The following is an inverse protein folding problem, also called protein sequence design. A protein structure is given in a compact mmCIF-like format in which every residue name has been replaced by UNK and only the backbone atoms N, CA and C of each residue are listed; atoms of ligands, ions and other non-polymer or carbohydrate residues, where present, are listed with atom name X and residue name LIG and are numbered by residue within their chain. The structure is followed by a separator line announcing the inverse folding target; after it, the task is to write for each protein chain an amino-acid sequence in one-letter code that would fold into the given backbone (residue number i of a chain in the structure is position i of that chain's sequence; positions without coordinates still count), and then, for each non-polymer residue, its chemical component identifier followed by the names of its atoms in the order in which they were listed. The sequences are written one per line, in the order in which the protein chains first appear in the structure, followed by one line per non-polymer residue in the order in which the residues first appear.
data_IF_985353211292
#
_entry.id   IF_985353211292
#
_cell.length_a   1.000
_cell.length_b   1.000
_cell.length_c   1.000
_cell.angle_alpha   90.00
_cell.angle_beta   90.00
_cell.angle_gamma   90.00
#
_symmetry.space_group_name_H-M   'P 1'
#
loop_
_entity.id
_entity.type
_entity.pdbx_description
1 polymer ?
#
# COMPACT_ATOMS: atom_id res chain seq x y z
N UNK A 1 22.68 -22.17 12.59
CA UNK A 1 21.29 -22.84 13.27
C UNK A 1 19.94 -21.83 13.14
N UNK A 2 20.30 -21.03 13.72
CA UNK A 2 18.93 -19.80 13.35
C UNK A 2 18.48 -19.84 11.53
N UNK A 3 19.20 -19.41 10.78
CA UNK A 3 19.64 -18.83 9.36
C UNK A 3 18.92 -20.21 8.54
N UNK A 4 19.14 -20.98 8.92
CA UNK A 4 18.46 -22.63 8.52
C UNK A 4 16.66 -22.40 8.81
N UNK A 5 16.53 -22.26 10.16
CA UNK A 5 14.93 -21.78 10.13
C UNK A 5 14.25 -21.10 9.76
N UNK A 6 14.68 -20.00 9.53
CA UNK A 6 14.47 -19.11 8.31
C UNK A 6 14.36 -18.97 7.67
N UNK A 7 15.02 -19.38 6.25
CA UNK A 7 15.27 -20.00 5.31
C UNK A 7 13.72 -21.08 4.85
N UNK A 8 13.57 -21.90 6.04
CA UNK A 8 12.42 -22.82 6.00
C UNK A 8 10.96 -22.43 6.38
N UNK A 9 11.19 -21.24 7.36
CA UNK A 9 10.00 -20.48 7.01
C UNK A 9 9.57 -19.30 5.95
N UNK A 10 10.79 -19.57 5.47
CA UNK A 10 10.66 -18.47 4.02
C UNK A 10 10.04 -19.04 2.95
N UNK A 11 10.16 -20.45 2.80
CA UNK A 11 10.04 -21.45 1.76
C UNK A 11 8.48 -22.30 1.87
N UNK A 12 8.10 -22.30 3.55
CA UNK A 12 6.49 -22.45 3.56
C UNK A 12 6.18 -21.63 3.17
N UNK A 13 6.39 -20.04 3.92
CA UNK A 13 5.36 -18.84 3.37
C UNK A 13 5.28 -18.59 1.80
N UNK A 14 6.32 -19.15 1.42
CA UNK A 14 6.36 -19.03 -0.51
C UNK A 14 5.52 -19.99 -0.89
N UNK A 15 5.19 -21.27 -0.51
CA UNK A 15 4.31 -22.47 -0.88
C UNK A 15 3.22 -21.90 -0.72
N UNK A 16 2.70 -21.79 0.77
CA UNK A 16 1.60 -21.13 0.86
C UNK A 16 0.96 -20.14 0.42
N UNK A 17 1.77 -19.31 0.27
CA UNK A 17 1.33 -18.29 -1.05
C UNK A 17 1.43 -18.66 -2.61
N UNK A 18 2.09 -19.43 -2.64
CA UNK A 18 1.60 -20.09 -4.41
C UNK A 18 0.71 -21.03 -4.45
N UNK A 19 -0.04 -21.80 -3.49
CA UNK A 19 -1.55 -22.27 -3.43
C UNK A 19 -2.32 -21.00 -3.59
N UNK A 20 -2.51 -20.31 -2.88
CA UNK A 20 -3.67 -19.41 -2.88
C UNK A 20 -3.84 -18.71 -4.47
N UNK A 21 -2.40 -18.49 -5.18
CA UNK A 21 -2.47 -17.97 -6.84
C UNK A 21 -3.46 -18.78 -7.51
N UNK A 22 -3.63 -20.27 -7.43
CA UNK A 22 -4.58 -21.02 -7.53
C UNK A 22 -6.11 -20.50 -7.17
N UNK A 23 -6.25 -19.58 -6.63
CA UNK A 23 -7.96 -19.57 -6.54
C UNK A 23 -8.22 -18.22 -7.48
N UNK A 24 -6.75 -17.47 -8.17
CA UNK A 24 -7.51 -16.12 -8.86
C UNK A 24 -7.72 -16.51 -10.20
N UNK A 25 -8.74 -15.67 -10.63
CA UNK A 25 -9.12 -15.56 -11.78
C UNK A 25 -7.91 -15.97 -13.18
N UNK A 26 -8.42 -15.84 -14.16
CA UNK A 26 -7.80 -16.43 -15.48
C UNK A 26 -6.61 -14.89 -15.83
N UNK A 27 -6.06 -14.46 -16.38
CA UNK A 27 -5.26 -13.04 -16.47
C UNK A 27 -6.43 -12.86 -18.22
N UNK A 28 -6.75 -11.34 -17.77
CA UNK A 28 -7.76 -11.45 -18.54
C UNK A 28 -9.47 -11.72 -18.84
N UNK A 29 -9.75 -12.20 -17.83
CA UNK A 29 -11.21 -12.81 -17.47
C UNK A 29 -11.63 -11.58 -17.60
N UNK A 30 -12.53 -11.53 -18.39
CA UNK A 30 -13.94 -10.38 -18.58
C UNK A 30 -14.79 -10.67 -17.57
N UNK A 31 -15.03 -11.83 -16.66
CA UNK A 31 -16.05 -12.11 -15.70
C UNK A 31 -15.41 -12.19 -14.40
N UNK A 32 -13.91 -11.68 -14.32
CA UNK A 32 -13.22 -11.35 -13.12
C UNK A 32 -13.83 -10.43 -11.81
N UNK A 33 -14.24 -10.71 -10.87
CA UNK A 33 -15.09 -9.70 -10.10
C UNK A 33 -15.13 -8.34 -9.96
N UNK A 34 -13.78 -8.05 -10.08
CA UNK A 34 -13.18 -6.38 -10.03
C UNK A 34 -13.90 -6.03 -11.93
N UNK A 35 -13.99 -6.62 -12.47
CA UNK A 35 -14.05 -6.36 -13.60
C UNK A 35 -15.91 -5.89 -14.16
N UNK A 36 -16.45 -6.84 -13.42
CA UNK A 36 -17.77 -6.87 -13.69
C UNK A 36 -18.82 -6.05 -12.71
N UNK A 37 -17.80 -5.54 -11.19
CA UNK A 37 -18.82 -4.87 -10.30
C UNK A 37 -18.05 -3.52 -10.49
N UNK A 38 -16.72 -3.00 -10.13
CA UNK A 38 -16.51 -1.92 -9.82
C UNK A 38 -16.30 -0.50 -10.90
N UNK A 39 -15.12 -1.58 -12.20
CA UNK A 39 -14.53 -1.03 -13.37
C UNK A 39 -15.64 -0.50 -13.82
N UNK A 40 -16.77 -0.93 -14.23
CA UNK A 40 -17.91 -0.07 -15.42
C UNK A 40 -17.76 0.88 -14.64
N UNK A 41 -18.46 1.41 -13.40
CA UNK A 41 -18.51 2.96 -11.85
C UNK A 41 -17.63 3.75 -12.37
N UNK A 42 -16.29 2.87 -12.19
CA UNK A 42 -15.20 3.94 -12.27
C UNK A 42 -15.06 4.48 -13.62
N UNK A 43 -15.47 4.07 -14.59
CA UNK A 43 -15.12 4.27 -16.46
C UNK A 43 -16.53 5.07 -16.66
N UNK A 44 -17.43 3.93 -16.17
CA UNK A 44 -18.85 5.46 -16.83
C UNK A 44 -19.33 6.38 -16.02
N UNK A 45 -18.90 6.31 -14.59
CA UNK A 45 -19.28 7.42 -13.99
C UNK A 45 -18.46 8.59 -13.04
N UNK A 46 -16.98 8.31 -13.16
CA UNK A 46 -15.96 9.36 -12.98
C UNK A 46 -16.01 10.66 -13.02
N UNK A 47 -16.59 10.92 -14.33
CA UNK A 47 -17.08 12.69 -14.57
C UNK A 47 -18.52 13.02 -13.93
N UNK A 48 -19.26 12.34 -13.47
CA UNK A 48 -20.68 12.71 -13.41
C UNK A 48 -20.36 12.56 -11.40
N UNK A 49 -19.68 11.45 -10.65
CA UNK A 49 -19.40 11.41 -9.20
C UNK A 49 -18.78 12.73 -8.64
N UNK A 50 -17.08 12.79 -9.41
CA UNK A 50 -16.34 13.28 -9.12
C UNK A 50 -15.56 14.53 -9.71
N UNK A 51 -16.12 15.19 -11.06
CA UNK A 51 -15.99 16.27 -11.71
C UNK A 51 -14.59 16.05 -12.13
N UNK A 52 -13.48 15.22 -11.88
CA UNK A 52 -12.20 14.55 -13.01
C UNK A 52 -11.85 13.54 -13.76
N UNK A 53 -11.58 14.52 -14.55
CA UNK A 53 -11.54 13.63 -16.00
C UNK A 53 -10.20 12.19 -16.23
N UNK A 54 -9.63 12.03 -15.10
CA UNK A 54 -9.02 11.16 -15.07
C UNK A 54 -9.45 9.99 -13.97
N UNK A 55 -9.46 8.66 -14.54
CA UNK A 55 -10.36 7.81 -13.84
C UNK A 55 -9.20 7.26 -12.66
N UNK A 56 -7.84 7.48 -12.95
CA UNK A 56 -7.20 6.81 -11.73
C UNK A 56 -6.92 7.78 -10.53
N UNK A 57 -6.74 9.47 -11.03
CA UNK A 57 -6.78 10.27 -9.77
C UNK A 57 -8.28 10.46 -9.15
N UNK A 58 -9.04 10.36 -10.04
CA UNK A 58 -10.44 10.04 -9.17
C UNK A 58 -10.65 8.74 -7.92
N UNK A 59 -10.21 7.60 -8.47
CA UNK A 59 -9.73 6.42 -8.27
C UNK A 59 -9.58 6.64 -6.84
N UNK A 60 -8.77 7.00 -6.49
CA UNK A 60 -7.25 7.57 -5.24
C UNK A 60 -7.56 8.31 -4.24
N UNK A 61 -8.17 9.39 -5.11
CA UNK A 61 -8.60 10.25 -4.40
C UNK A 61 -9.83 10.40 -3.44
N UNK A 62 -11.42 10.25 -4.83
CA UNK A 62 -12.76 10.55 -4.41
C UNK A 62 -13.25 9.09 -4.00
N UNK A 63 -12.56 7.84 -4.92
CA UNK A 63 -13.52 6.50 -4.44
C UNK A 63 -13.00 5.81 -3.17
N UNK A 64 -11.44 5.94 -3.28
CA UNK A 64 -10.66 5.01 -2.48
C UNK A 64 -9.96 6.02 -1.85
N UNK A 65 -10.08 7.24 -1.23
CA UNK A 65 -9.63 8.31 -0.86
C UNK A 65 -9.34 7.97 1.04
N UNK A 66 -9.66 7.03 1.26
CA UNK A 66 -9.26 6.58 2.73
C UNK A 66 -7.82 5.67 2.51
N UNK A 67 -7.90 5.04 1.60
CA UNK A 67 -6.86 4.31 1.30
C UNK A 67 -5.09 5.14 1.09
N UNK A 68 -5.72 5.78 0.26
CA UNK A 68 -4.53 7.08 0.29
C UNK A 68 -4.48 8.33 1.03
N UNK A 69 -5.04 8.39 1.95
CA UNK A 69 -4.93 9.37 3.27
C UNK A 69 -4.29 8.98 4.34
N UNK A 70 -4.77 7.42 4.58
CA UNK A 70 -3.70 6.44 5.71
C UNK A 70 -2.49 5.90 4.80
N UNK A 71 -2.10 5.70 3.85
CA UNK A 71 -0.68 6.08 3.19
C UNK A 71 0.11 7.35 3.68
N UNK A 72 -0.57 8.68 3.56
CA UNK A 72 -0.31 9.51 3.13
C UNK A 72 0.34 10.11 5.04
N UNK A 73 -0.83 9.31 6.13
CA UNK A 73 -0.51 9.58 7.44
C UNK A 73 0.62 8.35 7.58
N UNK A 74 0.79 7.38 7.49
CA UNK A 74 1.98 6.39 7.54
C UNK A 74 3.17 6.92 7.36
N UNK A 75 3.57 7.87 5.93
CA UNK A 75 4.18 9.05 5.20
C UNK A 75 4.72 9.47 6.06
N UNK A 76 3.67 10.28 6.62
CA UNK A 76 4.17 11.36 7.67
C UNK A 76 4.87 11.22 8.81
N UNK A 77 3.92 10.05 9.76
CA UNK A 77 4.32 9.28 11.23
C UNK A 77 5.78 8.81 11.03
N UNK A 78 6.19 8.56 9.53
CA UNK A 78 7.44 7.84 9.50
C UNK A 78 8.45 8.64 9.34
N UNK A 79 8.38 10.04 8.85
CA UNK A 79 9.12 11.25 8.86
C UNK A 79 9.14 12.56 10.09
N UNK A 80 7.99 11.93 10.79
CA UNK A 80 8.31 12.64 11.82
C UNK A 80 8.89 11.89 12.97
N UNK A 81 9.25 10.80 12.79
CA UNK A 81 9.84 9.58 13.86
C UNK A 81 11.48 9.70 13.63
N UNK A 82 11.56 9.77 12.12
CA UNK A 82 13.47 10.36 11.99
C UNK A 82 13.10 12.09 12.10
N UNK A 83 12.71 12.74 11.92
CA UNK A 83 13.23 14.06 12.34
C UNK A 83 13.03 14.09 14.26
N UNK A 84 12.28 13.55 14.87
CA UNK A 84 12.47 13.40 16.21
C UNK A 84 13.65 12.32 16.49
N UNK A 85 14.25 11.37 15.71
CA UNK A 85 15.46 10.52 16.29
C UNK A 85 16.63 11.58 15.71
N UNK A 86 16.54 12.01 14.93
CA UNK A 86 18.13 13.12 14.67
C UNK A 86 17.73 14.46 15.22
N UNK A 87 16.74 15.10 15.40
CA UNK A 87 16.62 16.37 16.39
C UNK A 87 17.39 15.71 18.02
N UNK A 88 16.84 14.95 18.30
CA UNK A 88 17.16 14.13 19.52
C UNK A 88 18.66 13.60 19.60
N UNK A 89 19.25 13.30 18.15
CA UNK A 89 20.74 12.95 18.58
C UNK A 89 21.41 14.15 18.39
N UNK A 90 20.94 15.30 17.45
CA UNK A 90 21.70 16.33 17.38
C UNK A 90 21.86 17.11 18.27
N UNK A 91 20.53 17.31 19.45
CA UNK A 91 20.69 18.20 20.50
C UNK A 91 21.51 17.23 21.61
N UNK A 92 21.49 16.33 21.63
CA UNK A 92 22.49 15.07 22.11
C UNK A 92 23.90 15.41 22.43
N UNK A 93 24.73 15.48 20.67
CA UNK A 93 25.58 15.64 20.96
C UNK A 93 26.24 17.06 20.66
N UNK A 94 26.01 18.13 20.99
CA UNK A 94 26.00 19.46 21.61
C UNK A 94 26.03 19.43 22.99
N UNK A 95 25.47 18.78 23.63
CA UNK A 95 25.64 18.63 24.87
C UNK A 95 26.60 17.99 25.77
N UNK A 96 27.30 17.03 25.19
CA UNK A 96 28.45 16.54 25.22
C UNK A 96 29.68 16.20 24.67
N UNK A 97 29.97 18.26 24.35
CA UNK A 97 30.76 18.80 24.44
C UNK A 97 30.96 19.76 25.08
N UNK A 98 30.73 19.74 26.43
CA UNK A 98 31.12 20.30 27.46
C UNK A 98 32.07 19.76 28.39
#
# INVERSE_FOLDING_TARGET
MKKKWGILGALLTFLALGQAVKDFPALGDPQQPASVHVVPRYVEKTIEETDVPNAITSILADYRGYDTNYETTVIFTAGLSVMMILGGALRWRKNGKT
#
